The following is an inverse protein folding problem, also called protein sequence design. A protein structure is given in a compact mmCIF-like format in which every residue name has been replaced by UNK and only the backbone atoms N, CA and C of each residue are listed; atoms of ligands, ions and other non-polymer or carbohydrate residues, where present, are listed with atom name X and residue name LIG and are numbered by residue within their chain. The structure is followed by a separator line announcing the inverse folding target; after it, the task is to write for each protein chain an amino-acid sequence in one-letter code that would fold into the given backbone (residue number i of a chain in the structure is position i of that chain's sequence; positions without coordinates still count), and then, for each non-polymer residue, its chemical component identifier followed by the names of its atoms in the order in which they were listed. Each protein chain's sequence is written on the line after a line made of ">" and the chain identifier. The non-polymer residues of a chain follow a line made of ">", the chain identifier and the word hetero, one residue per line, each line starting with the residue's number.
data_IF_565306974749
#
_entry.id   IF_565306974749
#
_cell.length_a   1.000
_cell.length_b   1.000
_cell.length_c   1.000
_cell.angle_alpha   90.00
_cell.angle_beta   90.00
_cell.angle_gamma   90.00
#
_symmetry.space_group_name_H-M   'P 1'
#
loop_
_entity.id
_entity.type
_entity.pdbx_description
1 polymer ?
#
# COMPACT_ATOMS: atom_id res chain seq x y z
N UNK A 1 31.67 4.54 -61.09
CA UNK A 1 33.06 5.71 -61.63
C UNK A 1 33.14 6.87 -60.72
N UNK A 2 33.96 7.55 -60.23
CA UNK A 2 34.80 8.55 -59.85
C UNK A 2 33.98 8.86 -58.25
N UNK A 3 34.85 8.70 -57.34
CA UNK A 3 36.03 9.05 -56.27
C UNK A 3 35.93 10.51 -56.55
N UNK A 4 36.08 11.51 -55.16
CA UNK A 4 37.29 12.04 -54.35
C UNK A 4 36.54 12.67 -53.28
N UNK A 5 37.18 13.01 -51.97
CA UNK A 5 38.06 13.59 -51.75
C UNK A 5 38.26 14.99 -50.74
N UNK A 6 37.79 14.65 -49.15
CA UNK A 6 38.50 15.40 -48.66
C UNK A 6 39.20 16.78 -48.61
N UNK A 7 38.71 17.54 -47.21
CA UNK A 7 39.80 18.22 -47.30
C UNK A 7 39.27 18.97 -45.85
N UNK A 8 40.32 18.92 -44.69
CA UNK A 8 40.38 19.85 -43.34
C UNK A 8 40.04 21.32 -43.89
N UNK A 9 39.83 21.84 -42.43
CA UNK A 9 40.18 23.27 -42.27
C UNK A 9 40.01 23.52 -40.53
N UNK A 10 41.27 23.79 -40.17
CA UNK A 10 41.43 24.06 -38.74
C UNK A 10 41.09 25.64 -38.84
N UNK A 11 40.68 26.58 -37.70
CA UNK A 11 40.37 27.58 -37.02
C UNK A 11 41.02 27.27 -35.59
N UNK A 12 42.38 27.55 -35.29
CA UNK A 12 42.49 27.92 -33.71
C UNK A 12 42.04 29.35 -33.64
N UNK A 13 41.13 30.08 -32.50
CA UNK A 13 41.72 31.32 -31.66
C UNK A 13 41.74 30.78 -30.40
N UNK A 14 42.58 30.92 -30.11
CA UNK A 14 43.29 31.25 -28.25
C UNK A 14 42.70 32.17 -27.77
N UNK A 15 43.04 32.26 -26.35
CA UNK A 15 42.97 33.34 -25.34
C UNK A 15 41.99 33.68 -24.67
N UNK A 16 40.99 33.78 -23.44
CA UNK A 16 41.62 33.90 -22.27
C UNK A 16 41.08 33.36 -21.22
N UNK A 17 42.02 33.00 -20.35
CA UNK A 17 42.04 32.47 -19.20
C UNK A 17 41.49 33.46 -17.71
N UNK A 18 40.56 32.56 -17.15
CA UNK A 18 40.12 32.49 -15.72
C UNK A 18 39.93 31.44 -14.81
N UNK A 19 40.45 31.42 -14.00
CA UNK A 19 39.92 30.33 -13.20
C UNK A 19 38.53 30.01 -12.54
N UNK A 20 37.56 29.86 -13.50
CA UNK A 20 36.30 28.90 -12.81
C UNK A 20 36.92 27.82 -11.93
N UNK A 21 37.00 27.91 -10.34
CA UNK A 21 36.55 27.00 -9.57
C UNK A 21 35.52 26.02 -9.88
N UNK A 22 35.40 24.78 -10.61
CA UNK A 22 34.88 23.98 -10.81
C UNK A 22 34.79 23.17 -9.18
N UNK A 23 33.66 23.65 -8.27
CA UNK A 23 33.48 22.80 -7.17
C UNK A 23 33.05 21.13 -7.90
N UNK A 24 33.63 20.13 -7.49
CA UNK A 24 33.22 18.47 -7.82
C UNK A 24 31.75 18.53 -7.85
N UNK A 25 30.79 18.82 -8.45
CA UNK A 25 29.55 17.96 -8.26
C UNK A 25 29.71 16.71 -7.77
N UNK A 26 30.04 16.55 -6.59
CA UNK A 26 29.96 14.59 -5.91
C UNK A 26 28.46 14.42 -6.62
N UNK A 27 28.30 14.04 -7.81
CA UNK A 27 27.47 12.82 -8.03
C UNK A 27 27.49 11.51 -7.39
N UNK A 28 26.93 10.76 -6.44
CA UNK A 28 27.08 10.21 -5.45
C UNK A 28 26.46 9.06 -6.72
N UNK A 29 27.59 8.16 -7.23
CA UNK A 29 27.01 7.10 -7.92
C UNK A 29 26.16 6.08 -7.23
N UNK A 30 24.92 6.17 -7.65
CA UNK A 30 23.74 5.29 -6.86
C UNK A 30 24.32 3.47 -7.05
N UNK A 31 24.74 3.13 -6.59
CA UNK A 31 25.30 1.23 -6.59
C UNK A 31 23.96 0.49 -6.11
N UNK A 32 23.96 -0.56 -7.16
CA UNK A 32 23.17 -1.22 -6.80
C UNK A 32 23.52 -2.76 -6.53
N UNK A 33 22.48 -3.97 -5.91
CA UNK A 33 22.49 -4.76 -5.36
C UNK A 33 21.86 -5.94 -6.10
N UNK A 34 21.81 -7.55 -5.79
CA UNK A 34 20.23 -8.35 -6.86
C UNK A 34 20.05 -8.44 -5.44
N UNK A 35 18.43 -8.72 -5.10
CA UNK A 35 17.32 -9.14 -4.77
C UNK A 35 16.88 -10.50 -5.72
N UNK A 36 16.38 -11.32 -4.41
CA UNK A 36 15.84 -12.28 -5.16
C UNK A 36 14.43 -12.54 -4.09
N UNK A 37 14.23 -12.75 -3.25
CA UNK A 37 12.98 -12.94 -2.28
C UNK A 37 13.13 -11.91 -0.58
N UNK A 38 12.09 -11.81 -0.52
CA UNK A 38 11.13 -10.80 0.23
C UNK A 38 10.42 -11.63 1.13
N UNK A 39 10.47 -11.79 2.80
CA UNK A 39 9.55 -12.66 3.69
C UNK A 39 9.71 -12.35 5.15
N UNK A 40 8.51 -12.13 5.85
CA UNK A 40 8.66 -12.04 6.78
C UNK A 40 9.25 -12.74 7.95
N UNK A 41 9.28 -14.32 7.45
CA UNK A 41 9.98 -15.63 8.12
C UNK A 41 11.21 -15.71 7.65
N UNK A 42 12.05 -15.34 8.32
CA UNK A 42 13.77 -15.17 8.37
C UNK A 42 13.91 -16.76 7.92
N UNK A 43 13.70 -17.81 8.37
CA UNK A 43 14.07 -19.11 8.42
C UNK A 43 13.85 -19.88 7.06
N UNK A 44 12.65 -19.64 6.71
CA UNK A 44 12.18 -19.55 5.03
C UNK A 44 13.51 -19.04 4.31
N UNK A 45 13.64 -17.49 4.51
CA UNK A 45 14.24 -17.41 3.64
C UNK A 45 15.70 -17.38 3.39
N UNK A 46 16.67 -17.84 5.10
CA UNK A 46 17.65 -18.55 4.73
C UNK A 46 17.83 -19.90 4.14
N UNK A 47 16.45 -20.84 4.06
CA UNK A 47 16.32 -22.21 3.09
C UNK A 47 16.19 -21.44 1.65
N UNK A 48 15.74 -20.37 1.25
CA UNK A 48 15.90 -19.83 -0.19
C UNK A 48 17.40 -19.60 -0.34
N UNK A 49 17.80 -18.99 0.60
CA UNK A 49 19.45 -18.70 0.46
C UNK A 49 19.87 -19.87 -0.25
N UNK A 50 20.27 -20.66 0.27
CA UNK A 50 21.11 -21.87 0.43
C UNK A 50 20.56 -22.81 -0.80
N UNK A 51 19.17 -22.49 -1.55
CA UNK A 51 18.73 -22.81 -2.68
C UNK A 51 19.28 -21.96 -4.00
N UNK A 52 19.18 -20.80 -3.63
CA UNK A 52 19.94 -20.01 -4.55
C UNK A 52 21.43 -20.21 -4.62
N UNK A 53 21.82 -20.28 -3.52
CA UNK A 53 23.15 -20.52 -3.49
C UNK A 53 23.72 -21.71 -4.43
N UNK A 54 22.84 -23.13 -4.40
CA UNK A 54 23.35 -24.41 -4.27
C UNK A 54 23.07 -24.23 -6.29
N UNK A 55 22.00 -23.21 -6.87
CA UNK A 55 21.51 -23.28 -7.99
C UNK A 55 22.63 -22.33 -9.09
N UNK A 56 23.00 -21.33 -8.15
CA UNK A 56 24.39 -20.18 -9.08
C UNK A 56 25.55 -20.08 -8.39
N UNK A 57 25.62 -21.36 -7.82
CA UNK A 57 27.11 -21.90 -7.56
C UNK A 57 28.25 -20.99 -6.51
N UNK A 58 29.85 -21.19 -6.42
CA UNK A 58 29.81 -20.67 -5.09
C UNK A 58 30.09 -19.45 -5.05
N UNK A 59 30.85 -18.88 -6.40
CA UNK A 59 30.95 -17.88 -6.41
C UNK A 59 30.07 -16.76 -6.39
N UNK A 60 28.89 -17.26 -6.25
CA UNK A 60 28.10 -16.01 -5.70
C UNK A 60 27.07 -16.14 -4.62
N UNK A 61 27.12 -17.93 -3.89
CA UNK A 61 27.30 -18.09 -2.59
C UNK A 61 27.93 -17.22 -2.01
N UNK A 62 28.78 -16.44 -1.77
CA UNK A 62 29.87 -15.60 -0.80
C UNK A 62 29.66 -14.41 -0.62
N UNK A 63 28.90 -13.99 -1.56
CA UNK A 63 28.74 -12.24 -1.34
C UNK A 63 26.77 -12.82 -1.23
N UNK A 64 25.66 -13.77 -1.11
CA UNK A 64 25.07 -14.18 -0.60
C UNK A 64 24.56 -13.38 0.97
N UNK A 65 23.90 -12.78 0.83
CA UNK A 65 23.37 -12.29 2.59
C UNK A 65 21.87 -12.58 2.78
N UNK A 66 21.23 -13.11 3.83
CA UNK A 66 20.20 -12.82 4.63
C UNK A 66 20.54 -11.40 5.37
N UNK A 67 19.22 -10.08 4.83
CA UNK A 67 19.24 -8.88 5.27
C UNK A 67 18.05 -8.44 6.01
N UNK A 68 17.75 -7.93 6.98
CA UNK A 68 16.26 -7.39 7.50
C UNK A 68 16.25 -5.88 7.14
N UNK A 69 15.26 -5.64 6.47
CA UNK A 69 14.83 -4.48 5.81
C UNK A 69 13.15 -4.41 6.29
N UNK A 70 12.73 -3.10 6.97
CA UNK A 70 11.17 -2.87 7.34
C UNK A 70 10.32 -4.36 7.45
N UNK A 71 10.99 -5.31 8.47
CA UNK A 71 10.17 -6.18 9.14
C UNK A 71 10.05 -7.25 7.97
N UNK A 72 11.00 -6.98 6.87
CA UNK A 72 10.76 -8.26 5.80
C UNK A 72 12.56 -8.81 6.30
N UNK A 73 12.80 -10.10 5.69
CA UNK A 73 14.00 -10.69 5.22
C UNK A 73 14.31 -10.80 4.33
N UNK A 74 15.08 -10.32 3.48
CA UNK A 74 15.09 -10.70 2.04
C UNK A 74 16.82 -10.95 1.58
N UNK A 75 17.11 -12.14 0.56
CA UNK A 75 17.95 -12.83 0.07
C UNK A 75 18.89 -11.18 -0.88
N UNK A 76 20.01 -10.96 -0.81
CA UNK A 76 20.39 -10.29 -1.73
C UNK A 76 22.13 -10.37 -2.01
N UNK A 77 22.34 -10.62 -2.75
CA UNK A 77 23.90 -10.67 -3.16
C UNK A 77 24.65 -9.33 -3.70
N UNK A 78 25.20 -8.83 -2.21
CA UNK A 78 25.94 -7.73 -2.64
C UNK A 78 26.71 -7.38 -3.74
N UNK A 79 26.48 -6.36 -4.69
CA UNK A 79 27.77 -5.92 -5.94
C UNK A 79 27.98 -4.60 -5.79
N UNK A 80 27.27 -3.94 -5.05
CA UNK A 80 27.47 -2.57 -5.34
C UNK A 80 28.12 -1.99 -6.12
N UNK A 81 27.31 -2.43 -7.73
CA UNK A 81 27.77 -1.91 -9.27
C UNK A 81 27.00 -1.03 -9.81
N UNK A 82 27.08 -0.61 -11.00
CA UNK A 82 26.36 -0.42 -11.46
C UNK A 82 24.55 -0.49 -12.11
N UNK A 83 23.49 -0.04 -12.40
CA UNK A 83 22.62 -0.31 -12.44
C UNK A 83 22.59 -1.18 -13.61
N UNK A 84 23.30 -0.90 -14.86
CA UNK A 84 22.95 -1.38 -16.10
C UNK A 84 23.98 -3.37 -15.76
N UNK A 85 24.98 -3.42 -15.00
CA UNK A 85 25.31 -4.73 -14.29
C UNK A 85 24.68 -5.11 -13.81
N UNK A 86 23.87 -4.61 -12.87
CA UNK A 86 23.16 -5.22 -11.66
C UNK A 86 21.22 -6.05 -13.03
N UNK A 87 21.20 -5.39 -13.55
CA UNK A 87 19.95 -5.47 -14.54
C UNK A 87 20.54 -7.28 -15.11
N UNK A 88 21.73 -7.14 -16.14
CA UNK A 88 22.13 -8.18 -16.43
C UNK A 88 22.57 -9.23 -15.66
N UNK A 89 22.77 -9.47 -14.74
CA UNK A 89 23.14 -10.17 -13.31
C UNK A 89 21.66 -10.59 -13.28
N UNK A 90 20.72 -9.99 -12.78
CA UNK A 90 19.15 -10.24 -12.65
C UNK A 90 18.83 -10.87 -13.26
N UNK A 91 18.96 -10.75 -14.45
CA UNK A 91 18.65 -11.56 -15.82
C UNK A 91 19.08 -12.72 -15.69
N UNK A 92 20.40 -12.88 -15.98
CA UNK A 92 20.90 -14.64 -16.02
C UNK A 92 20.58 -15.63 -14.59
N UNK A 93 20.51 -14.97 -13.89
CA UNK A 93 20.32 -15.55 -12.07
C UNK A 93 18.38 -15.65 -12.76
N UNK A 94 17.69 -14.87 -12.70
CA UNK A 94 16.50 -14.72 -13.61
C UNK A 94 15.88 -16.91 -14.22
N UNK A 95 16.91 -16.81 -15.36
CA UNK A 95 16.63 -17.44 -16.32
C UNK A 95 17.24 -19.20 -15.40
N UNK A 96 18.31 -19.09 -15.02
CA UNK A 96 18.32 -20.36 -14.12
C UNK A 96 17.76 -20.77 -12.82
N UNK A 97 17.50 -19.66 -11.88
CA UNK A 97 16.28 -19.75 -10.86
C UNK A 97 14.93 -20.32 -11.33
N UNK A 98 14.13 -19.61 -12.54
CA UNK A 98 13.33 -20.06 -12.85
C UNK A 98 12.74 -21.72 -13.92
N UNK A 99 14.24 -22.11 -14.50
CA UNK A 99 14.15 -23.71 -14.88
C UNK A 99 13.99 -24.32 -13.34
N UNK A 100 14.26 -24.26 -11.80
CA UNK A 100 14.44 -25.00 -10.83
C UNK A 100 12.98 -24.48 -10.12
N UNK A 101 12.27 -23.46 -10.81
CA UNK A 101 10.84 -23.50 -9.80
C UNK A 101 11.09 -22.28 -8.91
N UNK A 102 12.22 -21.68 -8.74
CA UNK A 102 12.50 -20.16 -8.31
C UNK A 102 11.96 -19.06 -8.66
N UNK A 103 11.57 -17.91 -8.18
CA UNK A 103 11.27 -16.70 -8.27
C UNK A 103 12.56 -16.12 -8.84
N UNK A 104 12.13 -14.89 -9.76
CA UNK A 104 13.33 -13.97 -10.56
C UNK A 104 13.74 -13.28 -9.76
N UNK A 105 15.32 -12.79 -9.78
CA UNK A 105 16.03 -12.02 -9.47
C UNK A 105 15.52 -10.47 -9.77
N UNK A 106 15.73 -9.60 -9.52
CA UNK A 106 15.68 -7.91 -9.52
C UNK A 106 16.68 -7.30 -8.79
N UNK A 107 16.86 -5.84 -9.90
CA UNK A 107 17.93 -5.19 -9.14
C UNK A 107 17.59 -4.47 -8.36
N UNK A 108 18.20 -3.91 -7.21
CA UNK A 108 17.92 -3.41 -5.93
C UNK A 108 18.74 -2.24 -5.51
N UNK A 109 18.46 -1.01 -5.05
CA UNK A 109 19.38 0.26 -4.91
C UNK A 109 20.26 -0.50 -4.02
N UNK A 110 21.68 -0.26 -3.69
CA UNK A 110 22.35 -0.58 -2.92
C UNK A 110 21.82 0.30 -1.54
N UNK A 111 22.25 -0.21 -0.11
CA UNK A 111 21.86 0.37 0.85
C UNK A 111 22.97 -0.13 1.84
N UNK A 112 22.80 0.51 2.95
CA UNK A 112 23.31 -0.32 4.37
C UNK A 112 22.48 -1.02 4.77
N UNK A 113 22.70 -2.86 4.49
CA UNK A 113 21.90 -3.89 4.78
C UNK A 113 21.98 -3.86 6.18
N UNK A 114 20.95 -3.95 6.83
CA UNK A 114 21.00 -4.75 8.63
C UNK A 114 20.99 -6.49 7.87
N UNK A 115 22.49 -6.84 8.62
CA UNK A 115 22.43 -8.47 8.33
C UNK A 115 21.86 -9.12 9.44
N UNK A 116 21.24 -10.29 8.90
CA UNK A 116 20.36 -11.08 9.54
C UNK A 116 21.81 -12.56 10.10
N UNK A 117 22.08 -12.90 11.61
CA UNK A 117 23.22 -13.54 11.55
C UNK A 117 22.46 -14.94 11.39
N UNK A 118 23.01 -15.70 10.69
CA UNK A 118 23.31 -17.59 10.79
C UNK A 118 23.30 -17.93 11.81
N UNK A 119 21.73 -18.46 12.45
CA UNK A 119 22.04 -18.84 13.90
C UNK A 119 21.87 -20.26 13.58
N UNK A 120 22.35 -20.73 12.19
CA UNK A 120 22.73 -22.41 12.49
C UNK A 120 23.89 -22.57 12.98
N UNK A 121 24.70 -21.61 12.75
CA UNK A 121 26.35 -21.30 13.45
C UNK A 121 26.69 -21.77 14.85
N UNK A 122 25.71 -21.05 15.77
CA UNK A 122 25.56 -21.15 16.97
C UNK A 122 24.84 -22.39 18.14
N UNK A 123 24.42 -23.16 17.10
CA UNK A 123 23.68 -24.70 17.83
C UNK A 123 24.63 -25.58 18.62
N UNK A 124 25.61 -25.72 18.27
CA UNK A 124 26.76 -26.61 19.18
C UNK A 124 26.99 -26.25 20.37
N UNK A 125 26.54 -25.35 21.12
CA UNK A 125 26.41 -25.38 22.42
C UNK A 125 25.54 -24.60 23.49
N UNK A 126 24.61 -25.43 23.22
CA UNK A 126 23.77 -24.72 24.81
C UNK A 126 22.87 -26.29 25.51
N UNK A 127 22.62 -26.51 26.51
CA UNK A 127 21.81 -27.23 27.49
C UNK A 127 20.44 -26.80 27.25
N UNK A 128 19.57 -28.04 26.96
CA UNK A 128 18.31 -27.95 27.08
C UNK A 128 17.91 -27.36 28.45
N UNK A 129 17.08 -26.00 28.56
CA UNK A 129 16.09 -25.50 30.07
C UNK A 129 14.80 -25.56 29.57
N UNK A 130 13.99 -26.33 29.94
CA UNK A 130 12.61 -26.43 30.11
C UNK A 130 12.10 -25.55 29.71
N UNK A 131 11.20 -24.87 29.41
CA UNK A 131 10.12 -23.48 29.26
C UNK A 131 8.65 -24.21 29.43
N UNK A 132 8.13 -23.37 31.18
CA UNK A 132 6.93 -23.91 31.77
C UNK A 132 5.61 -23.28 30.63
N UNK A 133 4.64 -23.82 30.63
CA UNK A 133 4.11 -23.27 29.53
C UNK A 133 3.00 -22.16 30.29
N UNK A 134 2.80 -21.25 30.27
CA UNK A 134 2.03 -20.19 29.99
C UNK A 134 1.00 -19.97 29.87
N UNK A 135 -0.38 -20.68 29.74
CA UNK A 135 -1.61 -20.43 29.12
C UNK A 135 -2.43 -19.03 29.56
N UNK A 136 -2.30 -18.41 28.87
CA UNK A 136 -3.03 -16.93 28.73
C UNK A 136 -4.29 -17.10 27.59
N UNK A 137 -5.38 -17.22 28.50
CA UNK A 137 -6.83 -16.87 27.85
C UNK A 137 -6.92 -15.93 27.26
N UNK A 138 -8.05 -16.16 26.17
CA UNK A 138 -7.68 -14.54 25.20
C UNK A 138 -9.19 -13.61 26.07
N UNK A 139 -8.53 -12.57 26.07
CA UNK A 139 -8.97 -11.59 26.91
C UNK A 139 -10.30 -10.87 26.10
N UNK A 140 -11.62 -10.88 27.00
CA UNK A 140 -12.71 -10.20 25.91
C UNK A 140 -12.21 -8.93 25.34
N UNK A 141 -13.35 -8.96 24.31
CA UNK A 141 -13.12 -7.64 23.54
C UNK A 141 -13.86 -6.47 24.30
N UNK A 142 -12.87 -5.79 24.68
CA UNK A 142 -13.04 -4.11 25.06
C UNK A 142 -14.08 -3.45 24.76
N UNK A 143 -14.94 -3.23 25.87
CA UNK A 143 -16.36 -2.55 25.11
C UNK A 143 -15.69 -1.39 25.38
N UNK A 144 -15.97 -0.44 24.67
CA UNK A 144 -15.55 0.87 23.99
C UNK A 144 -16.68 1.68 25.39
N UNK A 145 -15.62 2.91 26.17
CA UNK A 145 -16.30 3.29 27.00
C UNK A 145 -17.52 4.64 26.42
N UNK A 146 -18.28 4.61 26.37
CA UNK A 146 -19.06 5.88 26.11
C UNK A 146 -18.79 6.96 26.39
N UNK A 147 -19.12 7.60 24.48
CA UNK A 147 -18.34 9.36 24.58
C UNK A 147 -19.10 10.28 25.65
N UNK A 148 -18.46 10.89 26.27
CA UNK A 148 -18.73 11.99 27.08
C UNK A 148 -19.95 13.11 26.31
N UNK A 149 -21.26 13.45 27.00
CA UNK A 149 -22.14 14.33 26.49
C UNK A 149 -21.51 15.58 25.57
N UNK A 150 -20.19 16.36 25.96
CA UNK A 150 -20.10 17.27 25.23
C UNK A 150 -19.06 16.40 23.86
N UNK A 151 -18.50 15.37 23.61
CA UNK A 151 -18.01 14.70 22.69
C UNK A 151 -18.96 14.30 21.41
N UNK A 152 -20.03 13.63 22.43
CA UNK A 152 -20.94 13.03 21.83
C UNK A 152 -21.63 14.20 20.49
N UNK A 153 -21.90 15.20 21.55
CA UNK A 153 -22.24 16.67 20.64
C UNK A 153 -21.39 16.68 19.21
N UNK A 154 -20.18 16.83 19.64
CA UNK A 154 -19.35 17.44 18.51
C UNK A 154 -19.04 16.40 17.06
N UNK A 155 -19.09 15.23 17.60
CA UNK A 155 -19.04 13.71 17.02
C UNK A 155 -20.59 13.88 15.68
N UNK A 156 -21.61 14.35 16.25
CA UNK A 156 -22.56 14.70 15.88
C UNK A 156 -22.53 15.89 14.98
N UNK A 157 -22.08 16.62 15.17
CA UNK A 157 -22.21 17.94 14.59
C UNK A 157 -20.91 18.09 13.28
N UNK A 158 -20.07 17.34 13.21
CA UNK A 158 -19.07 16.51 11.78
C UNK A 158 -20.00 15.29 10.95
N UNK A 159 -20.68 14.54 11.63
CA UNK A 159 -21.68 13.96 10.62
C UNK A 159 -22.93 14.16 9.72
N UNK A 160 -23.55 15.44 10.72
CA UNK A 160 -24.43 16.42 10.52
C UNK A 160 -24.34 17.13 9.39
N UNK A 161 -22.70 18.17 8.95
CA UNK A 161 -21.98 18.95 8.70
C UNK A 161 -21.71 18.18 6.88
N UNK A 162 -21.18 16.48 7.07
CA UNK A 162 -21.18 15.64 5.85
C UNK A 162 -22.88 15.68 5.17
N UNK A 163 -23.48 15.41 5.97
CA UNK A 163 -24.78 14.93 5.95
C UNK A 163 -25.54 15.99 5.08
N UNK A 164 -25.56 17.38 5.31
CA UNK A 164 -26.15 18.95 5.11
C UNK A 164 -25.44 18.96 3.70
N UNK A 165 -23.96 18.51 3.68
CA UNK A 165 -23.09 18.95 2.41
C UNK A 165 -24.14 17.85 0.79
N UNK A 166 -23.78 16.52 1.22
CA UNK A 166 -24.73 15.48 1.15
C UNK A 166 -26.17 15.83 -0.06
N UNK A 167 -27.26 16.56 0.85
CA UNK A 167 -28.47 16.90 0.84
C UNK A 167 -28.47 18.46 0.25
N UNK A 168 -27.59 19.18 0.27
CA UNK A 168 -27.82 20.01 -0.52
C UNK A 168 -27.55 19.71 -1.88
N UNK A 169 -25.99 19.39 -2.05
CA UNK A 169 -26.28 18.53 -3.14
C UNK A 169 -27.12 18.13 -4.49
N UNK A 170 -27.61 17.21 -3.71
CA UNK A 170 -29.09 16.50 -4.41
C UNK A 170 -30.19 17.35 -4.13
N UNK A 171 -30.27 18.62 -3.42
CA UNK A 171 -31.41 19.73 -3.84
C UNK A 171 -31.35 20.10 -5.06
N UNK A 172 -29.50 20.45 -4.81
CA UNK A 172 -28.99 21.25 -6.65
C UNK A 172 -28.95 20.35 -7.82
N UNK A 173 -29.14 18.82 -7.45
CA UNK A 173 -29.50 18.05 -8.82
C UNK A 173 -28.13 17.71 -9.22
N UNK A 174 -27.12 18.06 -8.15
CA UNK A 174 -25.65 17.60 -8.63
C UNK A 174 -24.88 16.09 -8.09
N UNK A 175 -26.18 15.77 -7.42
CA UNK A 175 -26.04 14.06 -7.11
C UNK A 175 -27.22 13.50 -7.16
N UNK A 176 -27.36 12.67 -8.22
CA UNK A 176 -28.90 12.16 -8.52
C UNK A 176 -29.19 11.25 -7.79
N UNK A 177 -31.00 11.35 -7.86
CA UNK A 177 -31.97 10.25 -7.04
C UNK A 177 -31.24 8.87 -6.93
N UNK A 178 -30.70 8.23 -8.31
CA UNK A 178 -30.16 6.89 -8.31
C UNK A 178 -28.65 6.64 -7.86
N UNK A 179 -27.91 7.82 -7.43
CA UNK A 179 -26.96 7.66 -6.48
C UNK A 179 -27.28 7.25 -5.50
N UNK A 180 -26.16 6.62 -4.19
CA UNK A 180 -26.35 6.26 -3.43
C UNK A 180 -24.97 6.50 -2.49
N UNK A 181 -24.49 7.27 -1.62
CA UNK A 181 -23.25 7.07 -0.80
C UNK A 181 -23.30 6.83 0.89
N UNK A 182 -21.51 6.03 0.78
CA UNK A 182 -21.29 5.73 1.93
C UNK A 182 -19.94 6.75 2.53
N UNK A 183 -20.06 6.94 4.25
CA UNK A 183 -19.45 7.77 4.40
C UNK A 183 -18.92 7.19 5.94
N UNK A 184 -17.65 6.93 5.86
CA UNK A 184 -16.65 6.52 7.24
C UNK A 184 -15.81 7.28 7.84
N UNK A 185 -15.91 7.79 8.68
CA UNK A 185 -14.61 8.55 9.46
C UNK A 185 -14.26 7.90 10.83
N UNK A 186 -12.92 8.00 10.93
CA UNK A 186 -12.69 7.48 12.58
C UNK A 186 -11.23 7.99 12.93
N UNK A 187 -11.54 8.69 14.36
CA UNK A 187 -10.13 9.33 15.00
C UNK A 187 -9.41 8.30 15.59
N UNK A 188 -8.45 8.24 14.78
CA UNK A 188 -7.26 7.12 15.83
C UNK A 188 -6.82 7.34 17.20
N UNK A 189 -6.67 9.19 17.31
CA UNK A 189 -6.46 9.46 18.71
C UNK A 189 -7.18 9.54 19.70
N UNK A 190 -8.49 10.02 19.39
CA UNK A 190 -9.75 9.53 19.99
C UNK A 190 -10.24 8.07 20.28
N UNK A 191 -9.97 7.10 19.41
CA UNK A 191 -10.44 6.29 19.30
C UNK A 191 -12.09 6.25 18.83
N UNK A 192 -12.97 7.65 18.28
CA UNK A 192 -13.98 7.55 18.04
C UNK A 192 -14.66 7.45 16.61
N UNK A 193 -15.51 7.00 16.31
CA UNK A 193 -15.97 7.19 14.82
C UNK A 193 -16.99 8.81 14.94
N UNK A 194 -16.36 9.46 13.96
CA UNK A 194 -16.96 10.49 13.68
C UNK A 194 -17.94 11.06 12.72
N UNK A 195 -17.99 10.07 11.88
CA UNK A 195 -19.20 9.63 10.55
C UNK A 195 -19.38 8.17 10.16
N UNK A 196 -20.58 8.29 10.32
CA UNK A 196 -21.44 6.47 10.07
C UNK A 196 -22.40 6.48 8.76
N UNK A 197 -22.47 7.00 7.65
CA UNK A 197 -23.73 7.12 7.00
C UNK A 197 -23.32 6.69 6.07
N UNK A 198 -24.58 5.69 6.00
CA UNK A 198 -24.83 4.20 5.26
C UNK A 198 -23.20 3.49 5.55
N UNK A 199 -22.38 3.41 6.52
CA UNK A 199 -21.30 2.95 6.46
C UNK A 199 -21.29 1.08 5.93
N UNK A 200 -22.84 0.61 6.85
CA UNK A 200 -23.11 -0.93 6.64
C UNK A 200 -23.28 -1.17 5.18
N UNK A 201 -23.73 -0.26 4.34
CA UNK A 201 -24.30 -0.23 3.06
C UNK A 201 -23.45 -1.17 2.63
N UNK A 202 -23.48 -2.48 1.47
CA UNK A 202 -22.44 -3.03 0.63
C UNK A 202 -22.65 -1.83 -0.79
N UNK A 203 -21.25 -1.83 -1.38
CA UNK A 203 -21.25 -1.26 -2.47
C UNK A 203 -20.34 -2.32 -3.14
N UNK A 204 -20.62 -2.04 -4.41
CA UNK A 204 -19.49 -2.52 -5.49
C UNK A 204 -17.83 -2.42 -4.73
N UNK A 205 -17.23 -3.29 -4.79
CA UNK A 205 -15.61 -3.01 -4.00
C UNK A 205 -14.49 -2.08 -4.96
N UNK A 206 -14.86 -2.64 -6.05
CA UNK A 206 -14.01 -2.28 -7.74
C UNK A 206 -12.34 -2.18 -7.02
N UNK A 207 -11.75 -1.73 -7.39
CA UNK A 207 -10.19 -0.97 -6.95
C UNK A 207 -10.50 -1.45 -4.95
N UNK A 208 -11.26 -0.81 -4.34
CA UNK A 208 -10.90 -0.65 -3.44
C UNK A 208 -10.48 -2.29 -2.41
N UNK A 209 -10.98 -3.06 -3.20
CA UNK A 209 -10.39 -4.27 -2.89
C UNK A 209 -9.23 -5.26 -2.70
N UNK A 210 -8.39 -4.24 -2.93
CA UNK A 210 -7.18 -5.03 -3.41
C UNK A 210 -6.42 -5.09 -2.43
N UNK A 211 -6.23 -3.73 -1.18
CA UNK A 211 -5.55 -4.21 -0.08
C UNK A 211 -6.18 -5.66 0.75
N UNK A 212 -7.31 -5.73 0.45
CA UNK A 212 -7.79 -6.61 1.51
C UNK A 212 -7.17 -8.10 0.59
N UNK A 213 -7.45 -8.43 -0.44
CA UNK A 213 -6.52 -9.33 -1.07
C UNK A 213 -5.01 -8.69 -0.76
N UNK A 214 -4.47 -8.34 -1.09
CA UNK A 214 -2.75 -8.10 -0.05
C UNK A 214 -3.03 -8.78 1.25
N UNK A 215 -3.71 -8.62 2.44
CA UNK A 215 -3.69 -9.34 3.63
C UNK A 215 -4.22 -10.69 3.29
N UNK A 216 -4.94 -11.11 2.67
CA UNK A 216 -4.80 -13.05 2.52
C UNK A 216 -3.51 -13.22 1.79
N UNK A 217 -3.17 -12.75 1.06
CA UNK A 217 -1.77 -13.10 0.67
C UNK A 217 -0.67 -13.15 1.39
N UNK A 218 -0.61 -12.32 2.19
CA UNK A 218 0.47 -11.70 3.51
C UNK A 218 -0.12 -13.10 4.41
N UNK A 219 -1.25 -13.32 4.56
CA UNK A 219 -1.56 -14.43 5.46
C UNK A 219 -0.99 -15.67 4.92
N UNK A 220 -1.10 -16.44 3.95
CA UNK A 220 -0.41 -17.69 3.49
C UNK A 220 0.95 -17.21 2.97
N UNK A 221 1.64 -16.46 3.58
CA UNK A 221 3.39 -16.15 3.80
C UNK A 221 3.30 -16.06 4.97
N UNK A 222 2.31 -15.82 6.04
CA UNK A 222 2.77 -15.90 7.56
C UNK A 222 2.62 -17.74 7.86
N UNK A 223 2.29 -18.45 6.78
CA UNK A 223 1.74 -20.11 6.86
C UNK A 223 2.30 -20.74 6.47
N UNK A 224 3.50 -20.26 5.98
CA UNK A 224 4.83 -20.38 4.88
C UNK A 224 4.67 -21.07 3.87
N UNK A 225 3.19 -21.07 2.98
CA UNK A 225 2.49 -21.48 1.99
C UNK A 225 2.69 -20.56 0.77
N UNK A 226 3.16 -19.12 1.43
CA UNK A 226 3.54 -18.94 -0.39
C UNK A 226 4.87 -17.97 0.25
N UNK A 227 5.73 -17.51 -1.02
CA UNK A 227 7.17 -16.57 -0.63
C UNK A 227 6.78 -15.26 -1.34
N UNK A 228 7.13 -14.50 -0.90
CA UNK A 228 6.84 -12.84 -0.61
C UNK A 228 8.19 -12.27 -1.84
N UNK A 229 8.52 -13.03 -2.61
CA UNK A 229 9.24 -12.68 -3.92
C UNK A 229 9.75 -11.63 -4.76
N UNK A 230 10.36 -11.71 -5.26
CA UNK A 230 10.60 -9.81 -6.40
C UNK A 230 9.40 -10.37 -7.41
N UNK A 231 8.71 -11.41 -7.78
CA UNK A 231 7.26 -11.65 -8.44
C UNK A 231 6.42 -11.01 -7.61
N UNK A 232 6.09 -11.53 -6.73
CA UNK A 232 5.34 -11.73 -6.04
C UNK A 232 4.91 -9.85 -5.43
N UNK A 233 6.12 -9.32 -5.11
CA UNK A 233 6.22 -8.02 -5.09
C UNK A 233 5.70 -6.96 -5.99
N UNK A 234 6.07 -7.67 -7.02
CA UNK A 234 5.88 -6.78 -8.71
C UNK A 234 4.63 -6.62 -8.86
N UNK A 235 4.03 -7.98 -8.55
CA UNK A 235 2.42 -7.70 -8.83
C UNK A 235 2.18 -7.08 -8.10
N UNK A 236 2.17 -7.15 -6.63
CA UNK A 236 1.53 -6.90 -5.05
C UNK A 236 1.60 -5.05 -5.91
N UNK A 237 2.90 -4.62 -6.11
CA UNK A 237 3.08 -3.33 -6.27
C UNK A 237 2.24 -2.95 -7.74
N UNK A 238 2.11 -3.32 -8.46
CA UNK A 238 1.18 -3.18 -9.95
C UNK A 238 0.02 -3.31 -9.48
N UNK A 239 -0.53 -4.17 -7.90
CA UNK A 239 -1.85 -4.38 -8.14
C UNK A 239 -2.02 -3.18 -6.85
N UNK A 240 -1.53 -2.79 -5.91
CA UNK A 240 -1.82 -1.83 -5.21
C UNK A 240 -1.88 -0.03 -5.65
N UNK A 241 -0.16 -0.17 -6.74
CA UNK A 241 0.09 1.69 -7.27
C UNK A 241 -0.79 1.74 -8.08
N UNK A 242 -0.62 1.04 -9.19
CA UNK A 242 -1.32 0.98 -10.25
C UNK A 242 -2.13 0.40 -10.53
N UNK A 243 -2.94 -0.08 -9.53
CA UNK A 243 -4.68 -0.41 -9.94
C UNK A 243 -4.82 -2.02 -11.19
N UNK A 244 -3.81 -2.61 -11.05
CA UNK A 244 -3.59 -3.27 -12.16
C UNK A 244 -4.43 -4.70 -11.86
N UNK A 245 -5.18 -4.75 -12.67
CA UNK A 245 -6.14 -5.88 -13.06
C UNK A 245 -5.66 -7.21 -12.83
N UNK A 246 -4.79 -7.73 -14.11
CA UNK A 246 -3.63 -8.86 -14.52
C UNK A 246 -3.09 -9.28 -12.97
N UNK A 247 -2.40 -8.53 -12.44
CA UNK A 247 -1.90 -8.64 -11.23
C UNK A 247 -2.79 -8.82 -10.49
N UNK A 248 -3.77 -8.02 -9.87
CA UNK A 248 -4.43 -8.52 -9.06
C UNK A 248 -4.89 -10.28 -9.41
N UNK A 249 -5.70 -10.22 -10.31
CA UNK A 249 -6.14 -11.67 -10.44
C UNK A 249 -4.86 -12.71 -10.62
N UNK A 250 -3.79 -12.41 -10.85
CA UNK A 250 -2.28 -13.02 -10.31
C UNK A 250 -2.21 -13.39 -8.83
N UNK A 251 -2.48 -12.21 -8.13
CA UNK A 251 -2.14 -12.44 -6.85
C UNK A 251 -3.61 -13.28 -6.24
N UNK A 252 -4.12 -13.25 -6.40
CA UNK A 252 -5.80 -13.90 -6.19
C UNK A 252 -5.64 -15.61 -6.69
N UNK A 253 -4.97 -15.67 -7.76
CA UNK A 253 -4.19 -16.93 -7.91
C UNK A 253 -3.49 -17.72 -7.25
N UNK A 254 -2.47 -16.96 -6.80
CA UNK A 254 -1.71 -17.19 -5.74
C UNK A 254 -1.95 -17.82 -4.55
N UNK A 255 -3.03 -17.02 -4.24
CA UNK A 255 -3.97 -17.33 -2.51
C UNK A 255 -4.70 -18.19 -2.58
N UNK A 256 -5.03 -19.02 -4.10
CA UNK A 256 -6.27 -20.16 -4.03
C UNK A 256 -7.58 -20.26 -4.71
N UNK A 257 -7.64 -18.72 -5.32
CA UNK A 257 -8.77 -17.80 -5.85
C UNK A 257 -9.92 -17.07 -5.11
N UNK A 258 -10.58 -16.17 -5.80
CA UNK A 258 -11.86 -15.41 -4.81
C UNK A 258 -11.86 -15.90 -3.56
N UNK A 259 -13.08 -17.20 -3.72
CA UNK A 259 -12.88 -17.86 -2.44
C UNK A 259 -12.18 -18.45 -1.56
N UNK A 260 -10.74 -18.23 -1.79
CA UNK A 260 -9.80 -19.08 -0.99
C UNK A 260 -9.83 -17.52 -0.45
N UNK A 261 -9.52 -16.42 -0.80
CA UNK A 261 -9.76 -14.90 -0.51
C UNK A 261 -10.50 -14.60 0.68
N UNK A 262 -11.67 -15.17 -0.07
CA UNK A 262 -12.63 -14.98 1.05
C UNK A 262 -13.19 -15.56 2.48
N UNK A 263 -12.49 -16.90 2.00
CA UNK A 263 -12.40 -17.50 3.40
C UNK A 263 -11.13 -17.45 4.31
N UNK A 264 -10.26 -16.57 3.65
CA UNK A 264 -8.77 -16.51 4.94
C UNK A 264 -9.40 -15.11 5.43
N UNK A 265 -10.10 -14.45 5.01
CA UNK A 265 -10.69 -13.23 5.67
C UNK A 265 -11.29 -13.14 6.36
N UNK A 266 -12.83 -14.05 6.42
CA UNK A 266 -13.19 -14.26 7.07
C UNK A 266 -13.12 -15.06 8.41
N UNK A 267 -12.22 -15.98 8.52
CA UNK A 267 -11.63 -17.17 9.53
C UNK A 267 -10.52 -16.17 10.30
N UNK A 268 -9.65 -15.30 9.42
CA UNK A 268 -8.63 -14.96 10.37
C UNK A 268 -9.21 -13.49 10.98
N UNK A 269 -9.83 -12.76 10.60
CA UNK A 269 -10.18 -11.58 11.00
C UNK A 269 -11.52 -11.14 10.66
N UNK A 270 -12.87 -11.91 11.65
CA UNK A 270 -14.02 -12.20 11.64
C UNK A 270 -14.86 -10.74 11.78
N UNK A 271 -13.63 -10.07 12.52
CA UNK A 271 -14.36 -8.46 13.35
C UNK A 271 -14.09 -7.72 12.56
N UNK A 272 -13.32 -7.84 11.09
CA UNK A 272 -13.23 -6.66 10.05
C UNK A 272 -14.68 -7.15 8.65
N UNK A 273 -14.51 -7.99 8.11
CA UNK A 273 -15.06 -8.28 7.35
C UNK A 273 -16.30 -8.87 7.37
N UNK A 274 -17.17 -8.01 8.22
CA UNK A 274 -18.49 -8.18 7.95
C UNK A 274 -19.50 -8.15 6.67
N UNK A 275 -19.36 -7.18 6.00
CA UNK A 275 -20.11 -6.89 4.88
C UNK A 275 -19.06 -7.35 3.30
N UNK A 276 -17.98 -7.82 4.05
CA UNK A 276 -17.13 -8.10 2.20
C UNK A 276 -17.70 -9.17 1.82
N UNK A 277 -17.46 -9.37 0.18
CA UNK A 277 -18.01 -10.58 -0.24
C UNK A 277 -16.74 -10.37 -1.64
N UNK A 278 -16.00 -11.53 -1.55
CA UNK A 278 -15.32 -11.91 -2.61
C UNK A 278 -15.39 -12.96 -3.61
N UNK A 279 -16.51 -12.76 -4.57
CA UNK A 279 -16.62 -13.85 -5.18
C UNK A 279 -16.05 -14.23 -6.73
N UNK A 280 -15.57 -13.22 -7.09
CA UNK A 280 -15.17 -13.47 -8.92
C UNK A 280 -13.69 -12.92 -9.12
N UNK A 281 -12.87 -13.02 -9.97
CA UNK A 281 -11.76 -12.50 -10.69
C UNK A 281 -12.29 -11.48 -11.46
N UNK A 282 -11.11 -10.15 -11.12
CA UNK A 282 -11.43 -8.84 -11.53
C UNK A 282 -11.26 -9.08 -13.54
N UNK A 283 -12.56 -9.10 -14.14
CA UNK A 283 -13.02 -9.59 -15.67
C UNK A 283 -12.40 -8.96 -16.32
N UNK A 284 -11.95 -9.08 -17.56
CA UNK A 284 -11.53 -8.52 -18.52
C UNK A 284 -12.24 -6.88 -18.85
N UNK A 285 -11.44 -5.76 -18.94
CA UNK A 285 -12.06 -4.41 -19.14
C UNK A 285 -12.56 -3.95 -17.59
N UNK A 286 -12.36 -4.78 -16.59
CA UNK A 286 -12.41 -4.10 -15.13
C UNK A 286 -14.02 -3.73 -14.81
N UNK A 287 -14.78 -4.90 -15.35
CA UNK A 287 -16.51 -4.68 -15.04
C UNK A 287 -16.79 -6.16 -14.28
N UNK A 288 -16.18 -5.66 -12.70
CA UNK A 288 -16.81 -5.92 -11.26
C UNK A 288 -17.37 -5.11 -10.85
N UNK A 289 -18.74 -6.46 -10.51
CA UNK A 289 -19.49 -5.75 -10.03
C UNK A 289 -20.46 -6.52 -8.68
N UNK A 290 -19.85 -7.96 -8.54
CA UNK A 290 -20.13 -8.88 -7.59
C UNK A 290 -19.66 -8.89 -6.89
N UNK A 291 -18.25 -8.61 -6.77
CA UNK A 291 -17.00 -8.09 -5.33
C UNK A 291 -17.81 -6.90 -4.48
N UNK A 292 -18.06 -6.85 -3.48
CA UNK A 292 -18.59 -5.90 -2.66
C UNK A 292 -17.95 -5.94 -1.29
N UNK A 293 -17.94 -4.94 -0.98
CA UNK A 293 -17.88 -4.11 0.93
C UNK A 293 -18.67 -3.02 1.25
N UNK A 294 -18.22 -2.65 2.47
CA UNK A 294 -19.06 -1.69 3.46
C UNK A 294 -17.84 -0.61 3.88
N UNK A 295 -18.27 0.61 4.00
CA UNK A 295 -17.54 1.77 4.09
C UNK A 295 -16.86 1.31 5.53
N UNK A 296 -18.19 0.58 6.49
CA UNK A 296 -17.28 -0.04 7.94
C UNK A 296 -16.10 -0.50 7.72
N UNK A 297 -16.33 -1.66 6.79
CA UNK A 297 -15.36 -2.91 6.61
C UNK A 297 -13.92 -2.24 6.27
N UNK A 298 -13.60 -1.46 5.59
CA UNK A 298 -12.91 -0.36 5.09
C UNK A 298 -12.35 0.37 6.51
N UNK A 299 -12.54 0.92 6.53
CA UNK A 299 -12.47 1.82 8.18
C UNK A 299 -12.19 0.72 9.12
N UNK A 300 -12.53 -0.49 9.99
CA UNK A 300 -12.07 -1.40 10.09
C UNK A 300 -10.65 -1.91 9.67
N UNK A 301 -10.11 -1.96 8.64
CA UNK A 301 -9.59 -2.89 7.97
C UNK A 301 -7.98 -1.71 8.06
N UNK A 302 -8.18 -0.64 7.14
CA UNK A 302 -7.54 0.13 7.99
C UNK A 302 -7.19 0.66 9.70
N UNK A 303 -7.59 0.47 9.89
CA UNK A 303 -7.29 0.86 11.30
C UNK A 303 -6.58 -0.40 11.67
N UNK A 304 -7.12 -1.57 11.71
CA UNK A 304 -6.00 -2.75 11.52
C UNK A 304 -4.68 -2.69 10.99
N UNK A 305 -4.55 -2.22 10.11
CA UNK A 305 -3.32 -1.96 9.23
C UNK A 305 -2.56 -1.14 9.81
N UNK A 306 -3.39 0.03 10.60
CA UNK A 306 -2.18 1.24 10.90
C UNK A 306 -1.92 0.42 12.55
N UNK A 307 -2.76 -0.02 13.03
CA UNK A 307 -2.12 -0.62 14.40
C UNK A 307 -1.46 -1.82 14.42
N UNK A 308 -1.16 -2.69 13.46
CA UNK A 308 -0.44 -3.59 12.75
C UNK A 308 -0.97 -4.96 13.17
N UNK A 309 -1.86 -5.29 13.24
CA UNK A 309 -3.06 -6.22 13.32
C UNK A 309 -3.68 -7.05 12.54
N UNK A 310 -3.19 -6.50 11.00
CA UNK A 310 -3.08 -7.16 9.65
C UNK A 310 -1.88 -7.70 9.80
N UNK A 311 -2.13 -8.90 9.63
CA UNK A 311 -0.64 -9.61 8.71
C UNK A 311 0.10 -9.27 7.30
N UNK A 312 1.56 -8.36 7.54
CA UNK A 312 1.16 -7.85 6.21
C UNK A 312 1.61 -6.51 6.27
N UNK A 313 0.59 -6.20 7.65
CA UNK A 313 0.01 -4.57 8.02
C UNK A 313 1.37 -3.70 7.49
N UNK A 314 2.44 -4.00 7.52
CA UNK A 314 3.46 -2.96 7.79
C UNK A 314 4.04 -2.87 5.78
N UNK A 315 3.94 -3.88 4.98
CA UNK A 315 4.27 -3.69 3.43
C UNK A 315 2.90 -3.51 2.96
N UNK A 316 1.31 -3.63 3.31
CA UNK A 316 0.29 -2.91 3.10
C UNK A 316 0.32 -1.53 3.35
N UNK A 317 1.04 -1.37 4.25
CA UNK A 317 1.18 0.37 4.80
C UNK A 317 1.61 1.23 3.65
N UNK A 318 3.06 0.61 3.54
CA UNK A 318 4.22 1.00 2.04
C UNK A 318 3.61 1.49 1.30
N UNK A 319 2.66 -0.17 0.78
CA UNK A 319 2.09 0.13 -0.86
C UNK A 319 1.15 1.01 -1.11
N UNK A 320 0.40 1.23 0.20
CA UNK A 320 -0.70 2.36 0.10
C UNK A 320 -0.36 3.77 0.33
N UNK A 321 1.29 3.64 0.47
CA UNK A 321 1.71 5.36 0.50
C UNK A 321 2.68 5.59 -0.80
N UNK A 322 2.53 4.33 -1.44
CA UNK A 322 3.37 4.93 -2.80
C UNK A 322 2.49 6.63 -3.21
N UNK A 323 3.38 7.24 -4.11
CA UNK A 323 2.18 8.40 -4.45
C UNK A 323 1.54 7.77 -5.94
N UNK A 324 0.47 8.25 -5.44
CA UNK A 324 -0.49 7.78 -6.62
C UNK A 324 -2.09 8.85 -6.82
N UNK A 325 -2.88 8.16 -7.62
CA UNK A 325 -4.32 8.83 -7.68
C UNK A 325 -5.17 8.69 -6.56
N UNK A 326 -5.47 9.79 -5.63
CA UNK A 326 -6.22 9.49 -5.00
C UNK A 326 -7.45 11.24 -5.32
N UNK A 327 -8.27 11.01 -3.99
CA UNK A 327 -9.57 11.77 -4.02
C UNK A 327 -10.15 12.13 -2.33
N UNK A 328 -8.66 12.05 -1.57
CA UNK A 328 -9.16 12.67 -0.53
C UNK A 328 -8.32 13.66 0.08
N UNK A 329 -7.05 13.60 -0.89
CA UNK A 329 -5.85 14.59 -0.54
C UNK A 329 -5.28 15.61 -1.57
N UNK A 330 -5.07 15.21 -3.03
CA UNK A 330 -4.59 15.87 -4.32
C UNK A 330 -6.22 16.88 -4.38
N UNK A 331 -6.03 17.97 -4.13
CA UNK A 331 -7.03 19.02 -4.53
C UNK A 331 -8.11 19.71 -3.63
N UNK A 332 -7.91 18.73 -2.37
CA UNK A 332 -8.73 19.32 -0.87
C UNK A 332 -7.83 20.46 -0.48
N UNK A 333 -8.62 21.63 -0.70
CA UNK A 333 -8.38 22.59 -0.30
C UNK A 333 -7.81 22.98 0.83
N UNK A 334 -8.26 22.14 2.00
CA UNK A 334 -8.43 22.70 3.12
C UNK A 334 -6.81 21.73 4.01
N UNK A 335 -7.17 20.59 3.68
CA UNK A 335 -6.13 19.35 4.23
C UNK A 335 -4.75 19.95 3.69
N UNK A 336 -4.11 19.90 4.88
CA UNK A 336 -2.47 20.77 4.69
C UNK A 336 -1.57 19.88 3.97
N UNK A 337 -0.43 20.70 3.46
CA UNK A 337 0.52 20.44 2.93
C UNK A 337 1.10 19.54 3.40
N UNK A 338 2.07 18.56 3.26
CA UNK A 338 3.02 17.53 4.22
C UNK A 338 1.68 16.45 4.91
N UNK A 339 0.56 16.17 4.56
CA UNK A 339 -0.01 15.24 5.37
C UNK A 339 0.30 14.08 4.78
N UNK A 340 0.24 12.90 5.58
CA UNK A 340 0.85 11.49 4.92
C UNK A 340 -0.45 10.93 4.76
N UNK A 341 -0.30 10.13 3.46
CA UNK A 341 -1.94 9.57 3.10
C UNK A 341 -1.43 8.37 2.29
N UNK A 342 -2.30 7.47 3.14
CA UNK A 342 -1.88 6.08 3.03
C UNK A 342 -3.97 5.97 1.99
N UNK A 343 -3.84 5.56 0.82
CA UNK A 343 -5.11 4.95 0.03
C UNK A 343 -5.27 3.99 -1.44
N UNK A 344 -6.34 4.10 -1.49
CA UNK A 344 -6.86 3.02 -2.57
C UNK A 344 -7.80 3.73 -3.12
N UNK A 345 -7.89 3.50 -4.26
CA UNK A 345 -8.94 4.70 -5.14
C UNK A 345 -9.72 3.12 -5.76
N UNK A 346 -11.32 3.82 -5.59
CA UNK A 346 -11.83 2.40 -6.43
C UNK A 346 -12.78 3.21 -8.05
N UNK A 347 -13.07 3.01 -8.80
CA UNK A 347 -13.49 3.67 -10.12
C UNK A 347 -14.17 2.08 -10.69
N UNK A 348 -15.65 1.96 -11.18
CA UNK A 348 -16.25 1.84 -12.49
C UNK A 348 -16.85 2.77 -12.78
N UNK A 349 -18.03 2.38 -14.08
CA UNK A 349 -18.82 3.11 -14.66
C UNK A 349 -20.30 3.54 -13.70
N UNK A 350 -20.25 3.24 -12.52
CA UNK A 350 -20.72 2.74 -11.52
C UNK A 350 -20.56 2.83 -10.32
N UNK A 351 -19.18 3.02 -9.88
CA UNK A 351 -18.80 3.86 -8.72
C UNK A 351 -17.47 4.68 -9.11
N UNK A 352 -17.29 5.93 -8.05
CA UNK A 352 -16.31 6.35 -7.50
C UNK A 352 -15.87 6.78 -6.30
N UNK A 353 -15.24 6.20 -5.98
CA UNK A 353 -14.53 5.87 -4.03
C UNK A 353 -13.03 6.30 -3.74
N UNK A 354 -12.76 6.43 -2.42
CA UNK A 354 -11.72 6.58 -1.88
C UNK A 354 -11.83 5.96 -0.63
N UNK A 355 -10.47 5.24 -0.39
CA UNK A 355 -10.34 4.78 1.37
C UNK A 355 -8.78 4.88 1.68
N UNK A 356 -8.54 5.71 2.50
CA UNK A 356 -7.44 6.02 3.21
C UNK A 356 -7.31 6.59 4.42
N UNK A 357 -5.94 6.36 4.96
CA UNK A 357 -6.07 7.46 6.08
C UNK A 357 -5.03 8.30 5.77
N UNK A 358 -5.24 9.70 6.41
CA UNK A 358 -4.72 11.13 6.21
C UNK A 358 -4.11 11.05 8.07
N UNK A 359 -2.74 11.56 7.80
CA UNK A 359 -2.00 11.64 9.28
C UNK A 359 -1.73 12.79 9.05
N UNK A 360 -2.68 14.03 9.80
CA UNK A 360 -2.29 15.40 9.25
C UNK A 360 -0.74 15.53 10.85
N UNK A 361 -0.25 16.98 10.55
CA UNK A 361 0.74 17.18 11.44
C UNK A 361 -0.34 18.46 12.59
N UNK A 362 -0.33 18.46 13.44
CA UNK A 362 -0.86 19.58 14.53
C UNK A 362 0.19 20.54 14.57
N UNK A 363 -0.55 21.68 15.64
CA UNK A 363 0.52 22.99 15.39
C UNK A 363 1.48 22.52 17.06
N UNK A 364 1.55 21.13 17.49
CA UNK A 364 1.83 21.31 18.79
C UNK A 364 3.14 20.02 18.28
N UNK A 365 2.85 19.43 16.76
CA UNK A 365 4.27 18.97 16.00
C UNK A 365 3.61 17.32 16.15
N UNK A 366 2.39 17.16 16.78
CA UNK A 366 1.99 15.99 16.80
C UNK A 366 1.23 15.50 15.70
N UNK A 367 1.22 13.95 15.19
CA UNK A 367 0.66 13.85 13.91
C UNK A 367 -0.92 12.86 14.26
N UNK A 368 -2.22 13.77 13.56
CA UNK A 368 -2.94 12.79 14.25
C UNK A 368 -4.09 12.35 13.09
N UNK A 369 -3.85 10.84 13.13
CA UNK A 369 -3.83 9.80 12.00
C UNK A 369 -5.48 9.67 12.21
N UNK A 370 -6.68 9.69 10.84
CA UNK A 370 -7.80 9.60 11.13
C UNK A 370 -8.11 8.53 9.63
N UNK A 371 -9.08 8.21 9.40
CA UNK A 371 -9.80 7.40 8.40
C UNK A 371 -10.50 8.25 7.88
N UNK A 372 -10.52 7.92 6.30
CA UNK A 372 -11.60 8.71 5.17
C UNK A 372 -11.97 7.72 3.80
N UNK A 373 -13.28 7.27 4.42
CA UNK A 373 -14.06 6.47 3.32
C UNK A 373 -15.04 7.26 2.65
N UNK A 374 -14.92 7.31 1.18
CA UNK A 374 -16.07 7.75 0.52
C UNK A 374 -16.63 6.78 -1.08
N UNK A 375 -17.62 7.08 -0.71
CA UNK A 375 -17.99 5.80 -1.47
C UNK A 375 -19.35 6.35 -1.98
N UNK A 376 -19.36 6.88 -3.81
CA UNK A 376 -20.64 7.32 -3.92
C UNK A 376 -20.92 6.18 -5.42
N UNK A 377 -21.85 5.43 -5.37
CA UNK A 377 -22.36 4.42 -6.51
C UNK A 377 -23.57 4.81 -7.07
N UNK A 378 -23.57 4.32 -8.13
CA UNK A 378 -24.78 5.24 -9.42
C UNK A 378 -25.54 3.28 -9.45
N UNK A 379 -26.91 3.56 -10.15
CA UNK A 379 -27.28 2.19 -10.04
C UNK A 379 -27.00 2.02 -11.88
N UNK A 380 -27.53 3.12 -12.55
CA UNK A 380 -27.54 2.66 -13.85
C UNK A 380 -25.96 3.21 -14.62
N UNK A 381 -25.43 2.93 -15.86
CA UNK A 381 -23.76 3.22 -16.12
C UNK A 381 -23.76 4.87 -16.32
N UNK A 382 -22.85 5.67 -16.10
CA UNK A 382 -22.56 7.28 -16.84
C UNK A 382 -22.61 7.08 -17.80
N UNK A 383 -23.78 8.14 -18.23
CA UNK A 383 -23.55 8.11 -19.79
C UNK A 383 -21.90 9.07 -20.59
N UNK A 384 -21.56 9.77 -19.24
CA UNK A 384 -20.69 10.40 -19.66
C UNK A 384 -19.73 10.11 -18.48
N UNK A 385 -18.86 9.20 -18.93
CA UNK A 385 -18.04 8.78 -17.35
C UNK A 385 -16.76 9.38 -17.18
N UNK A 386 -16.16 10.43 -18.13
CA UNK A 386 -15.03 11.10 -17.58
C UNK A 386 -15.75 12.32 -16.56
N UNK A 387 -16.54 12.86 -17.16
CA UNK A 387 -17.54 14.12 -16.26
C UNK A 387 -17.94 13.90 -15.13
N UNK A 388 -18.80 12.72 -15.39
CA UNK A 388 -19.24 11.82 -14.16
C UNK A 388 -17.82 11.51 -12.64
N UNK A 389 -16.94 10.82 -13.12
CA UNK A 389 -15.94 10.82 -12.24
C UNK A 389 -15.29 11.77 -11.44
N UNK A 390 -15.17 12.75 -12.59
CA UNK A 390 -14.25 13.99 -11.91
C UNK A 390 -15.34 14.63 -11.06
N UNK A 391 -16.35 14.71 -11.43
CA UNK A 391 -17.57 15.35 -10.33
C UNK A 391 -17.66 15.02 -9.24
N UNK A 392 -17.47 13.52 -8.92
CA UNK A 392 -17.66 12.57 -7.63
C UNK A 392 -16.49 12.76 -7.06
N UNK A 393 -15.35 12.81 -7.72
CA UNK A 393 -13.74 12.89 -7.29
C UNK A 393 -13.93 14.32 -6.08
N UNK A 394 -14.99 15.35 -6.88
CA UNK A 394 -14.53 16.66 -5.95
C UNK A 394 -15.68 16.44 -5.06
N UNK A 395 -16.87 16.06 -4.98
CA UNK A 395 -17.35 15.74 -4.04
C UNK A 395 -16.72 15.08 -2.98
N UNK A 396 -15.56 13.69 -2.92
CA UNK A 396 -15.13 13.12 -2.06
C UNK A 396 -13.95 14.58 -1.37
N UNK A 397 -13.48 15.16 -2.49
CA UNK A 397 -12.38 16.45 -1.57
C UNK A 397 -13.15 17.38 -1.05
N UNK A 398 -14.08 17.70 -0.85
CA UNK A 398 -15.30 18.48 -0.19
C UNK A 398 -15.48 18.13 0.69
N UNK A 399 -16.01 16.50 0.85
CA UNK A 399 -16.28 16.09 2.00
C UNK A 399 -14.35 15.71 3.00
N UNK A 400 -13.56 15.46 2.22
CA UNK A 400 -12.28 15.53 2.94
C UNK A 400 -12.03 16.90 3.61
N UNK A 401 -12.66 18.10 2.87
CA UNK A 401 -12.14 19.38 3.81
C UNK A 401 -13.20 19.61 4.90
N UNK A 402 -14.30 19.45 4.92
CA UNK A 402 -15.04 18.96 5.52
C UNK A 402 -14.82 18.53 7.24
N UNK A 403 -14.07 16.91 6.68
CA UNK A 403 -13.73 16.06 7.48
C UNK A 403 -12.50 16.62 8.44
N UNK A 404 -11.47 17.28 7.86
CA UNK A 404 -10.33 18.27 7.89
C UNK A 404 -10.33 19.25 9.14
N UNK A 405 -11.52 19.73 8.53
CA UNK A 405 -11.82 20.83 9.23
C UNK A 405 -13.04 20.50 10.80
N UNK A 406 -13.18 19.06 10.53
CA UNK A 406 -14.23 18.89 12.06
C UNK A 406 -12.89 18.00 12.93
N UNK A 407 -11.55 17.36 12.71
CA UNK A 407 -10.41 16.82 13.33
C UNK A 407 -9.94 18.47 13.50
N UNK A 408 -9.56 19.53 12.94
CA UNK A 408 -8.78 20.49 13.68
C UNK A 408 -9.42 21.11 14.57
N UNK A 409 -10.70 21.00 14.55
CA UNK A 409 -11.48 21.58 15.89
C UNK A 409 -11.52 20.91 16.55
N UNK A 410 -11.42 19.62 16.68
CA UNK A 410 -11.73 18.87 17.73
C UNK A 410 -10.00 18.75 18.67
N UNK A 411 -9.03 18.89 17.72
CA UNK A 411 -7.95 19.00 18.37
C UNK A 411 -7.17 20.02 18.93
N UNK A 412 -8.24 21.18 18.59
CA UNK A 412 -7.66 22.22 18.97
C UNK A 412 -6.81 23.32 18.00
N UNK A 413 -6.59 22.80 16.59
CA UNK A 413 -5.47 23.04 15.58
C UNK A 413 -5.89 24.93 15.53
N UNK A 414 -5.88 25.73 15.80
CA UNK A 414 -6.40 27.31 16.41
C UNK A 414 -6.42 27.77 14.85
N UNK A 415 -5.86 27.63 14.29
CA UNK A 415 -5.53 28.34 13.05
C UNK A 415 -6.62 27.86 11.29
N UNK A 416 -7.14 27.40 11.69
CA UNK A 416 -8.50 26.75 10.86
C UNK A 416 -9.90 27.56 10.89
N UNK A 417 -9.75 28.67 10.15
CA UNK A 417 -10.73 29.31 10.01
C UNK A 417 -10.55 29.63 8.07
#
# INVERSE_FOLDING_TARGET
>A
MYYQTARLLFFLLAILSGPVSAEPISATEKSYDVSYVWSIDATAVGEYRDQVARILGPAVAKDLRVVADGGLHGVIYLRHGDRAGAVRVARVHSRLLSKRGLDTAAPVLSKDWTMVADERQTEKSRPQQALAESSETPASDPTEPGPSIRESRRVRDLEAAVEAYIKDLRRKGRISKDERTGWSVYDFTTGEKLVTINEEVQFQAASLIKPFIAAAFFHRVEQKELIYGPRSRRHMERMIHYSDNPSTNWVMRQVGGPRAVQRILEKNYPGIFRATSIVEYIPAGGKTYRNKASARDYSRFLYAVWKGKIVGAREIKRLMSLPGTDRIYTGAELVPDGTQVLNKTGSTARLCADAGILSVQGPDGKRYPYTLIGIIEKQDKASNYTAWIRSRAEVIRNVSDIVYQGIARRHGFSNVL
#
